data_IF_902611272171
#
_entry.id   IF_902611272171
#
_cell.length_a   1.000
_cell.length_b   1.000
_cell.length_c   1.000
_cell.angle_alpha   90.00
_cell.angle_beta   90.00
_cell.angle_gamma   90.00
#
_symmetry.space_group_name_H-M   'P 1'
#
loop_
_entity.id
_entity.type
_entity.pdbx_description
1 polymer ?
#
# COMPACT_ATOMS: atom_id res chain seq x y z
N UNK A 1 -5.49 10.47 18.52
CA UNK A 1 -6.20 9.64 19.38
C UNK A 1 -7.26 8.62 18.77
N UNK A 2 -7.48 7.42 18.98
CA UNK A 2 -8.26 6.43 18.04
C UNK A 2 -10.12 7.46 18.34
N UNK A 3 -10.88 7.51 17.03
CA UNK A 3 -11.37 8.25 16.80
C UNK A 3 -12.56 7.39 17.47
N UNK A 4 -13.29 7.37 18.36
CA UNK A 4 -14.16 6.50 19.09
C UNK A 4 -15.45 6.86 18.16
N UNK A 5 -15.58 7.58 17.21
CA UNK A 5 -16.40 6.98 15.96
C UNK A 5 -15.81 6.93 14.77
N UNK A 6 -15.29 6.08 14.70
CA UNK A 6 -14.66 4.80 13.82
C UNK A 6 -14.72 3.48 14.45
N UNK A 7 -14.54 3.58 15.62
CA UNK A 7 -14.52 1.86 16.30
C UNK A 7 -16.45 1.70 16.50
N UNK A 8 -17.47 2.65 16.55
CA UNK A 8 -18.78 2.55 16.74
C UNK A 8 -19.02 2.32 14.50
N UNK A 9 -18.38 3.10 13.46
CA UNK A 9 -18.36 2.73 12.73
C UNK A 9 -18.19 1.13 11.91
N UNK A 10 -16.85 0.83 12.66
CA UNK A 10 -16.69 -0.55 12.37
C UNK A 10 -17.44 -1.45 12.87
N UNK A 11 -18.30 -1.31 14.41
CA UNK A 11 -19.19 -1.93 14.90
C UNK A 11 -20.07 -2.10 14.42
N UNK A 12 -20.65 -1.00 13.45
CA UNK A 12 -22.29 -1.11 12.69
C UNK A 12 -21.85 -2.71 11.53
N UNK A 13 -22.81 -3.53 11.86
CA UNK A 13 -22.56 -4.79 11.14
C UNK A 13 -22.57 -4.62 9.70
N UNK A 14 -23.70 -3.66 9.05
CA UNK A 14 -23.35 -3.11 7.49
C UNK A 14 -22.09 -3.44 6.91
N UNK A 15 -21.45 -2.24 7.83
CA UNK A 15 -20.14 -1.58 6.70
C UNK A 15 -18.67 -2.99 8.04
N UNK A 16 -19.43 -3.47 8.77
CA UNK A 16 -17.94 -4.72 9.46
C UNK A 16 -18.10 -5.10 8.35
N UNK A 17 -19.11 -6.34 7.92
CA UNK A 17 -19.39 -6.91 6.92
C UNK A 17 -18.67 -6.88 5.63
N UNK A 18 -18.80 -5.94 5.42
CA UNK A 18 -18.10 -5.11 3.60
C UNK A 18 -17.06 -5.13 3.83
N UNK A 19 -16.50 -4.86 5.11
CA UNK A 19 -14.92 -4.65 5.43
C UNK A 19 -14.17 -6.29 5.11
N UNK A 20 -14.93 -7.33 6.03
CA UNK A 20 -14.29 -8.53 6.16
C UNK A 20 -14.38 -9.26 4.83
N UNK A 21 -15.92 -8.51 3.87
CA UNK A 21 -15.12 -9.31 2.19
C UNK A 21 -14.40 -8.64 1.53
N UNK A 22 -13.84 -7.62 1.84
CA UNK A 22 -12.89 -7.02 1.11
C UNK A 22 -11.48 -7.48 1.72
N UNK A 23 -11.58 -7.84 3.09
CA UNK A 23 -10.04 -8.68 3.70
C UNK A 23 -10.16 -9.57 3.10
N UNK A 24 -11.29 -10.71 3.12
CA UNK A 24 -11.51 -11.96 2.38
C UNK A 24 -11.01 -11.81 0.90
N UNK A 25 -11.63 -10.95 0.36
CA UNK A 25 -10.94 -10.44 -1.39
C UNK A 25 -9.26 -10.85 -1.50
N UNK A 26 -9.01 -9.67 -0.71
CA UNK A 26 -7.25 -9.34 -0.29
C UNK A 26 -6.78 -10.68 0.06
N UNK A 27 -7.28 -11.33 0.79
CA UNK A 27 -6.77 -12.42 0.89
C UNK A 27 -6.50 -13.77 -0.06
N UNK A 28 -8.13 -13.72 -0.57
CA UNK A 28 -7.82 -14.32 -1.81
C UNK A 28 -6.69 -14.93 -3.19
N UNK A 29 -6.03 -13.20 -2.88
CA UNK A 29 -4.69 -13.06 -4.28
C UNK A 29 -3.75 -14.04 -3.43
N UNK A 30 -2.91 -13.65 -2.27
CA UNK A 30 -1.99 -14.98 -2.14
C UNK A 30 -2.52 -16.12 -1.97
N UNK A 31 -3.28 -16.37 -2.32
CA UNK A 31 -3.90 -18.32 -2.24
C UNK A 31 -3.90 -18.23 -3.83
N UNK A 32 -4.20 -17.10 -4.81
CA UNK A 32 -3.78 -17.41 -6.05
C UNK A 32 -2.77 -17.34 -6.23
N UNK A 33 -1.86 -16.94 -6.10
CA UNK A 33 -0.35 -16.66 -6.41
C UNK A 33 0.42 -18.10 -6.07
N UNK A 34 -0.15 -19.00 -4.93
CA UNK A 34 0.63 -20.03 -3.84
C UNK A 34 0.07 -21.05 -5.47
N UNK A 35 -1.39 -21.16 -5.76
CA UNK A 35 -1.89 -21.63 -6.54
C UNK A 35 -1.18 -21.63 -8.10
N UNK A 36 -0.65 -20.77 -8.73
CA UNK A 36 0.39 -19.98 -9.87
C UNK A 36 1.05 -20.17 -9.87
N UNK A 37 1.98 -19.99 -8.61
CA UNK A 37 3.71 -20.76 -8.20
C UNK A 37 3.79 -22.60 -8.47
N UNK A 38 2.73 -23.16 -8.00
CA UNK A 38 3.03 -24.47 -7.96
C UNK A 38 3.07 -24.87 -9.28
N UNK A 39 1.98 -24.66 -10.11
CA UNK A 39 1.51 -24.81 -11.54
C UNK A 39 2.96 -24.17 -12.53
N UNK A 40 3.40 -23.16 -12.53
CA UNK A 40 4.28 -22.81 -13.27
C UNK A 40 5.49 -23.09 -12.58
N UNK A 41 5.79 -23.64 -11.42
CA UNK A 41 7.19 -23.98 -10.76
C UNK A 41 7.60 -25.75 -12.23
N UNK A 42 6.38 -26.09 -12.15
CA UNK A 42 6.58 -27.73 -12.53
C UNK A 42 6.75 -27.62 -14.26
N UNK A 43 6.95 -26.54 -14.72
CA UNK A 43 7.29 -26.32 -16.25
C UNK A 43 8.31 -26.01 -16.43
N UNK A 44 8.84 -25.14 -15.82
CA UNK A 44 10.43 -23.88 -15.78
C UNK A 44 11.44 -24.85 -15.07
N UNK A 45 11.03 -25.67 -13.92
CA UNK A 45 11.74 -25.91 -12.36
C UNK A 45 11.75 -25.29 -11.49
N UNK A 46 11.62 -26.07 -10.44
CA UNK A 46 11.14 -25.45 -9.05
C UNK A 46 12.40 -24.33 -8.45
N UNK A 47 12.75 -24.85 -9.01
CA UNK A 47 14.59 -23.53 -8.46
C UNK A 47 14.66 -22.60 -8.86
N UNK A 48 14.53 -22.54 -10.13
CA UNK A 48 14.80 -21.45 -11.58
C UNK A 48 13.88 -20.77 -11.05
N UNK A 49 12.48 -20.94 -11.02
CA UNK A 49 11.28 -20.58 -10.91
C UNK A 49 11.30 -19.52 -9.45
N UNK A 50 11.73 -20.13 -8.44
CA UNK A 50 11.80 -19.59 -7.04
C UNK A 50 13.20 -18.66 -6.93
N UNK A 51 14.09 -19.13 -7.91
CA UNK A 51 15.42 -17.99 -8.22
C UNK A 51 14.32 -16.42 -8.75
N UNK A 52 13.48 -16.78 -9.99
CA UNK A 52 13.43 -15.49 -10.89
C UNK A 52 11.86 -14.49 -9.37
N UNK A 53 11.54 -15.57 -8.40
CA UNK A 53 10.15 -14.88 -8.02
C UNK A 53 10.83 -14.11 -6.70
N UNK A 54 12.29 -14.11 -6.14
CA UNK A 54 12.45 -13.44 -6.03
C UNK A 54 13.74 -12.50 -6.16
N UNK A 55 14.10 -12.79 -7.23
CA UNK A 55 14.71 -11.24 -7.55
C UNK A 55 13.22 -10.69 -7.93
N UNK A 56 11.97 -10.84 -8.68
CA UNK A 56 10.89 -10.12 -8.68
C UNK A 56 10.53 -9.26 -7.72
N UNK A 57 10.52 -10.44 -6.19
CA UNK A 57 10.65 -9.45 -5.13
C UNK A 57 11.21 -8.48 -4.17
N UNK A 58 13.03 -9.00 -4.68
CA UNK A 58 13.52 -7.92 -4.15
C UNK A 58 13.49 -6.67 -5.30
N UNK A 59 13.69 -6.94 -6.57
CA UNK A 59 13.40 -5.75 -7.67
C UNK A 59 12.20 -4.43 -6.80
N UNK A 60 10.86 -5.12 -6.13
CA UNK A 60 9.95 -4.69 -5.89
C UNK A 60 10.36 -4.05 -4.56
N UNK A 61 11.09 -4.75 -3.59
CA UNK A 61 11.62 -3.36 -2.71
C UNK A 61 12.58 -2.68 -2.77
N UNK A 62 13.47 -2.84 -3.71
CA UNK A 62 14.21 -1.14 -4.27
C UNK A 62 13.13 -0.36 -4.88
N UNK A 63 12.07 -0.52 -5.64
CA UNK A 63 11.13 0.07 -6.41
C UNK A 63 10.62 0.64 -5.12
N UNK A 64 9.98 -0.02 -4.32
CA UNK A 64 9.29 0.41 -3.25
C UNK A 64 10.05 1.28 -2.21
N UNK A 65 11.31 1.13 -1.66
CA UNK A 65 12.44 1.91 -1.16
C UNK A 65 12.36 3.10 -1.65
N UNK A 66 12.50 3.65 -3.21
CA UNK A 66 12.98 4.36 -3.84
C UNK A 66 11.44 5.79 -3.69
N UNK A 67 10.03 4.72 -4.17
CA UNK A 67 8.98 5.58 -4.00
C UNK A 67 8.95 5.98 -2.70
N UNK A 68 8.83 5.33 -1.81
CA UNK A 68 8.74 5.95 -0.09
C UNK A 68 9.56 7.11 0.07
N UNK A 69 11.31 7.01 -0.53
CA UNK A 69 12.03 8.23 -0.17
C UNK A 69 11.88 9.35 -0.81
N UNK A 70 11.43 8.97 -1.89
CA UNK A 70 10.68 10.23 -2.96
C UNK A 70 9.74 10.72 -2.60
N UNK A 71 8.86 10.24 -1.64
CA UNK A 71 7.48 10.80 -1.15
C UNK A 71 7.70 11.33 -0.16
N UNK A 72 8.57 10.95 1.09
CA UNK A 72 9.30 11.46 2.66
C UNK A 72 9.87 12.86 2.27
N UNK A 73 11.05 12.82 1.04
CA UNK A 73 11.84 13.89 0.70
C UNK A 73 11.00 14.98 0.05
N UNK A 74 9.75 14.89 -0.81
CA UNK A 74 8.80 15.59 -0.60
C UNK A 74 8.07 16.13 0.17
N UNK A 75 7.31 15.46 0.86
CA UNK A 75 6.98 15.69 2.57
C UNK A 75 7.91 16.87 3.30
N UNK A 76 8.87 16.32 3.68
CA UNK A 76 10.09 17.28 4.74
C UNK A 76 9.93 18.33 3.87
N UNK A 77 10.32 18.21 2.81
CA UNK A 77 10.24 19.79 1.40
C UNK A 77 8.87 20.65 1.53
N UNK A 78 8.09 20.38 1.82
CA UNK A 78 6.86 21.13 1.77
C UNK A 78 6.67 21.39 3.17
N UNK A 79 7.24 20.70 3.97
CA UNK A 79 7.13 21.18 5.60
C UNK A 79 8.21 21.83 6.40
N UNK A 80 9.54 21.93 5.38
CA UNK A 80 10.32 23.40 5.49
C UNK A 80 9.21 24.65 4.73
N UNK A 81 8.86 24.49 3.94
CA UNK A 81 8.88 25.58 3.08
C UNK A 81 7.31 26.13 3.54
N UNK A 82 6.47 25.79 4.76
CA UNK A 82 5.07 25.62 4.88
C UNK A 82 4.03 25.46 4.65
N UNK A 83 3.74 24.58 3.01
CA UNK A 83 3.42 24.36 1.83
C UNK A 83 3.07 22.98 2.13
N UNK A 84 1.19 23.19 2.45
CA UNK A 84 0.41 21.65 2.81
C UNK A 84 -0.17 21.23 1.41
N UNK A 85 0.13 20.14 0.87
CA UNK A 85 -0.09 19.27 -0.04
C UNK A 85 -0.72 18.43 0.29
N UNK A 86 -2.22 18.42 0.17
CA UNK A 86 -3.04 16.88 0.09
C UNK A 86 -2.84 15.70 -0.69
N UNK A 87 -2.42 16.19 -2.17
CA UNK A 87 -2.06 15.07 -2.69
C UNK A 87 -0.72 14.27 -2.56
N UNK A 88 0.16 14.52 -2.00
CA UNK A 88 1.93 13.96 -1.81
C UNK A 88 1.20 13.37 -0.10
N UNK A 89 0.52 13.89 0.59
CA UNK A 89 0.19 13.35 1.95
C UNK A 89 -0.82 11.96 1.44
N UNK A 90 -1.78 12.37 0.78
CA UNK A 90 -2.57 11.25 0.53
C UNK A 90 -1.71 10.21 -0.83
N UNK A 91 -0.83 10.21 -1.25
CA UNK A 91 0.09 9.25 -2.27
C UNK A 91 0.73 8.91 -1.19
N UNK A 92 1.30 9.10 0.37
CA UNK A 92 2.08 7.85 0.89
C UNK A 92 1.49 6.94 1.75
N UNK A 93 -0.10 6.94 2.03
CA UNK A 93 -0.47 5.25 2.58
C UNK A 93 -0.63 4.62 1.52
N UNK A 94 -1.05 5.55 0.17
CA UNK A 94 -0.98 4.67 -1.23
C UNK A 94 0.48 4.04 -1.42
N UNK A 95 1.53 4.33 -1.40
CA UNK A 95 2.72 4.17 -1.95
C UNK A 95 2.87 2.11 -0.69
N UNK A 96 2.75 2.91 0.81
CA UNK A 96 2.85 2.19 1.72
C UNK A 96 1.95 0.73 1.18
N UNK A 97 1.15 0.59 0.75
CA UNK A 97 0.24 -0.28 0.13
C UNK A 97 0.39 -0.96 -0.98
N UNK A 98 0.98 0.03 -1.90
CA UNK A 98 1.70 -1.14 -3.10
C UNK A 98 3.21 -1.99 -2.87
N UNK A 99 3.84 -1.05 -1.46
CA UNK A 99 4.65 -1.35 -1.07
C UNK A 99 5.19 -2.85 -0.55
N UNK A 100 3.83 -3.26 0.29
CA UNK A 100 2.88 -4.69 0.58
C UNK A 100 2.94 -5.56 -0.51
N UNK A 101 2.23 -5.64 -1.83
CA UNK A 101 2.16 -6.29 -2.53
C UNK A 101 3.58 -6.01 -3.33
N UNK A 102 4.70 -5.58 -3.54
CA UNK A 102 5.35 -5.65 -4.25
C UNK A 102 6.57 -6.04 -3.75
N UNK A 103 6.83 -6.54 -2.20
CA UNK A 103 7.49 -7.18 -1.27
C UNK A 103 7.06 -8.55 -1.43
N UNK A 104 6.47 -8.86 -1.40
CA UNK A 104 5.27 -9.75 -1.15
C UNK A 104 6.23 -10.96 -2.41
N UNK A 105 6.49 -11.63 -2.25
CA UNK A 105 6.59 -12.82 -3.67
C UNK A 105 5.66 -13.60 -4.10
N UNK A 106 4.83 -12.44 -5.36
CA UNK A 106 3.73 -13.34 -6.02
C UNK A 106 3.86 -12.94 -7.49
N UNK A 107 2.56 -13.65 -8.51
CA UNK A 107 2.59 -12.90 -9.69
C UNK A 107 1.60 -11.95 -10.15
N UNK A 108 0.16 -12.15 -9.58
CA UNK A 108 -0.84 -11.63 -9.31
C UNK A 108 -0.94 -10.20 -8.01
N UNK A 109 0.13 -10.95 -7.16
CA UNK A 109 0.19 -9.38 -5.96
C UNK A 109 1.19 -8.33 -6.93
N UNK A 110 2.31 -8.81 -7.51
CA UNK A 110 3.29 -8.14 -8.13
C UNK A 110 2.68 -7.26 -9.40
N UNK A 111 1.69 -8.17 -10.07
CA UNK A 111 1.02 -7.19 -11.35
C UNK A 111 -0.23 -6.38 -10.42
N UNK A 112 -1.01 -6.67 -9.84
CA UNK A 112 -2.05 -5.84 -8.75
C UNK A 112 -1.02 -4.64 -8.45
N UNK A 113 0.14 -4.91 -7.48
CA UNK A 113 0.65 -3.55 -7.65
C UNK A 113 1.65 -2.83 -8.40
N UNK A 114 2.00 -3.45 -9.52
CA UNK A 114 2.39 -1.97 -10.24
C UNK A 114 1.72 -1.61 -11.16
N UNK A 115 0.22 -2.22 -11.21
CA UNK A 115 -0.95 -1.58 -11.66
C UNK A 115 -1.08 -0.58 -11.06
N UNK A 116 -1.11 -0.78 -9.13
CA UNK A 116 -1.67 0.85 -8.62
C UNK A 116 -0.34 1.25 -7.95
N UNK A 117 0.80 1.03 -8.92
CA UNK A 117 2.20 1.92 -8.53
C UNK A 117 1.50 3.44 -9.68
N UNK A 118 1.11 3.01 -10.28
CA UNK A 118 0.48 4.57 -11.54
C UNK A 118 0.54 5.66 -10.63
N UNK A 119 0.68 6.97 -10.89
CA UNK A 119 -0.02 7.60 -9.66
C UNK A 119 -1.08 8.29 -9.73
N UNK A 120 -2.15 8.03 -10.80
CA UNK A 120 -3.54 8.08 -10.46
C UNK A 120 -4.27 6.88 -9.60
N UNK A 121 -3.86 5.70 -9.84
CA UNK A 121 -4.06 4.81 -9.27
C UNK A 121 -3.52 4.67 -7.68
N UNK A 122 -2.58 5.47 -7.55
CA UNK A 122 -1.91 5.57 -6.66
C UNK A 122 -2.24 6.40 -5.26
N UNK A 123 -2.65 7.63 -5.60
CA UNK A 123 -3.14 8.69 -5.07
C UNK A 123 -4.90 8.60 -4.76
N UNK A 124 -5.38 7.54 -5.85
CA UNK A 124 -6.52 6.97 -5.14
C UNK A 124 -6.92 6.28 -4.32
N UNK A 125 -5.96 5.35 -4.12
CA UNK A 125 -5.70 4.10 -3.07
C UNK A 125 -5.37 4.76 -1.91
N UNK A 126 -4.57 5.59 -2.13
CA UNK A 126 -4.04 6.44 -0.65
C UNK A 126 -5.22 7.22 0.06
N UNK A 127 -5.81 8.20 -0.71
CA UNK A 127 -6.65 8.82 -0.11
C UNK A 127 -7.84 7.85 0.40
N UNK A 128 -8.25 6.77 -0.42
CA UNK A 128 -9.12 5.99 0.10
C UNK A 128 -8.57 5.18 1.52
N UNK A 129 -7.38 5.11 1.44
CA UNK A 129 -6.83 4.40 2.28
C UNK A 129 -6.87 5.50 4.25
N UNK A 130 -6.49 6.66 3.31
CA UNK A 130 -6.55 8.13 4.47
C UNK A 130 -7.74 8.49 4.72
N UNK A 131 -8.81 8.21 3.80
CA UNK A 131 -10.20 8.23 4.23
C UNK A 131 -10.55 6.83 4.96
N UNK A 132 -10.41 5.86 4.99
CA UNK A 132 -10.72 4.72 6.07
C UNK A 132 -10.34 4.78 7.21
N UNK A 133 -8.98 4.91 7.42
CA UNK A 133 -8.42 5.40 8.53
C UNK A 133 -8.65 6.62 9.49
N UNK A 134 -9.39 7.73 8.65
CA UNK A 134 -9.68 8.85 9.09
C UNK A 134 -8.31 9.90 9.47
N UNK A 135 -7.13 9.46 8.80
CA UNK A 135 -6.08 10.10 8.92
C UNK A 135 -6.34 11.82 8.23
N UNK A 136 -5.97 12.54 9.50
CA UNK A 136 -6.27 13.94 9.26
C UNK A 136 -4.72 14.69 8.89
N UNK A 137 -4.72 14.19 7.79
CA UNK A 137 -3.11 14.88 7.05
C UNK A 137 -2.87 16.42 7.03
N UNK A 138 -3.74 17.06 7.54
CA UNK A 138 -3.48 18.83 7.84
C UNK A 138 -3.36 18.90 9.16
N UNK A 139 -3.55 18.23 10.13
CA UNK A 139 -3.20 17.69 11.80
C UNK A 139 -1.65 17.54 11.72
N UNK A 140 -1.64 16.31 11.07
CA UNK A 140 -0.25 15.71 10.95
C UNK A 140 0.85 17.04 10.34
N UNK A 141 0.37 17.13 9.31
CA UNK A 141 1.17 18.45 8.82
C UNK A 141 2.06 19.68 9.73
N UNK A 142 0.71 20.15 10.45
CA UNK A 142 0.82 20.75 12.29
C UNK A 142 1.54 20.50 12.50
N UNK A 143 1.63 18.85 13.30
CA UNK A 143 2.48 18.46 14.69
C UNK A 143 3.79 18.57 13.97
N UNK A 144 3.95 17.91 12.88
CA UNK A 144 5.31 18.28 12.16
C UNK A 144 6.22 19.37 12.33
N UNK A 145 5.57 20.20 11.64
CA UNK A 145 6.18 21.30 12.37
C UNK A 145 6.50 21.98 13.28
N UNK A 146 5.83 22.10 14.12
CA UNK A 146 5.94 22.08 15.83
C UNK A 146 7.16 21.36 16.82
N UNK A 147 7.16 20.02 15.91
CA UNK A 147 8.03 19.25 16.56
C UNK A 147 9.80 19.38 16.40
N UNK A 148 9.61 19.50 14.70
CA UNK A 148 10.82 20.08 14.31
C UNK A 148 10.96 21.60 14.62
#
# INVERSE_FOLDING_TARGET
MLNIKVLYEILNPEHTVRYLYILLLTALIPLLDCYLIIMTASYIGKYLFLAVLIAFSLGGFYMSRHMIIKNLRIIRSNTDNHYYSEYYYSMFPGTVFVSIFLIMPGIIGTVVALIISIPSLRYRAGSSLSNFLRIEWKEIHEFINVVE
#
